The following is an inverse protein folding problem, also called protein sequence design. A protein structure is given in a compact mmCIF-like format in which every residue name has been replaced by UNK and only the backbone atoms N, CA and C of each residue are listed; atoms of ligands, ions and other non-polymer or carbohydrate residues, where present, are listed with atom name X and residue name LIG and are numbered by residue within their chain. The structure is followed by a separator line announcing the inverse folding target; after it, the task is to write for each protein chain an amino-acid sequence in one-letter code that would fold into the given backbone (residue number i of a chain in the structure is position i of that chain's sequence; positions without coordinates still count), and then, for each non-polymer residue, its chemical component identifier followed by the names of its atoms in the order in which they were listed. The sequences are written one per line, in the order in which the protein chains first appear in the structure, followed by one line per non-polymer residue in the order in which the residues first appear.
data_IF_476374267518
#
_entry.id   IF_476374267518
#
_cell.length_a   1.000
_cell.length_b   1.000
_cell.length_c   1.000
_cell.angle_alpha   90.00
_cell.angle_beta   90.00
_cell.angle_gamma   90.00
#
_symmetry.space_group_name_H-M   'P 1'
#
loop_
_entity.id
_entity.type
_entity.pdbx_description
1 polymer ?
#
# COMPACT_ATOMS: atom_id res chain seq x y z
N UNK A 1 -0.44 5.81 19.71
CA UNK A 1 -1.11 5.38 20.13
C UNK A 1 -1.29 3.48 19.92
N UNK A 2 -1.57 3.26 18.58
CA UNK A 2 -1.88 1.70 18.31
C UNK A 2 -0.64 0.86 18.23
N UNK A 3 0.58 1.76 17.96
CA UNK A 3 1.77 0.63 18.84
C UNK A 3 2.08 0.42 19.71
N UNK A 4 2.06 1.37 20.51
CA UNK A 4 1.99 1.15 21.97
C UNK A 4 0.91 0.02 22.83
N UNK A 5 -0.21 0.34 22.26
CA UNK A 5 -1.79 -0.52 23.11
C UNK A 5 -2.41 -1.62 22.23
N UNK A 6 -2.14 -1.89 20.91
CA UNK A 6 -2.80 -2.87 19.97
C UNK A 6 -2.22 -4.28 20.98
N UNK A 7 -1.21 -4.25 20.85
CA UNK A 7 -0.39 -5.62 21.57
C UNK A 7 -1.40 -6.38 22.53
N UNK A 8 -0.80 -5.55 23.54
CA UNK A 8 -1.67 -5.21 25.02
C UNK A 8 -3.28 -5.51 24.79
N UNK A 9 -3.74 -4.69 24.18
CA UNK A 9 -5.41 -4.85 23.75
C UNK A 9 -5.70 -5.70 23.67
N UNK A 10 -5.34 -6.72 22.48
CA UNK A 10 -5.53 -8.05 21.96
C UNK A 10 -5.16 -9.21 23.08
N UNK A 11 -4.07 -9.33 23.56
CA UNK A 11 -3.58 -10.55 24.07
C UNK A 11 -4.23 -10.25 25.91
N UNK A 12 -4.87 -9.19 26.51
CA UNK A 12 -5.48 -9.02 27.58
C UNK A 12 -6.57 -8.80 27.76
N UNK A 13 -7.42 -8.26 26.01
CA UNK A 13 -8.46 -7.83 26.43
C UNK A 13 -9.50 -7.10 27.80
N UNK A 14 -10.60 -7.56 28.02
CA UNK A 14 -11.07 -7.10 28.88
C UNK A 14 -10.27 -6.57 30.68
N UNK A 15 -9.02 -7.66 30.29
CA UNK A 15 -8.50 -7.59 31.54
C UNK A 15 -7.25 -6.20 31.79
N UNK A 16 -7.24 -5.72 30.73
CA UNK A 16 -6.42 -4.07 30.31
C UNK A 16 -7.67 -3.10 30.17
N UNK A 17 -8.30 -2.25 30.23
CA UNK A 17 -9.28 -1.80 29.87
C UNK A 17 -8.70 -0.28 29.79
N UNK A 18 -7.16 0.07 30.27
CA UNK A 18 -6.98 1.12 29.44
C UNK A 18 -6.25 1.07 27.76
N UNK A 19 -5.80 -0.32 27.64
CA UNK A 19 -5.14 -0.31 26.33
C UNK A 19 -6.51 -0.40 25.37
N UNK A 20 -7.16 -1.05 25.61
CA UNK A 20 -9.00 -1.01 25.19
C UNK A 20 -9.59 0.20 24.89
N UNK A 21 -9.72 1.18 25.84
CA UNK A 21 -9.79 2.34 25.61
C UNK A 21 -8.32 3.49 24.91
N UNK A 22 -7.39 3.12 24.68
CA UNK A 22 -6.45 4.05 24.08
C UNK A 22 -6.62 3.48 22.47
N UNK A 23 -7.00 1.96 22.13
CA UNK A 23 -7.39 1.29 20.67
C UNK A 23 -8.94 1.83 20.20
N UNK A 24 -10.09 1.84 20.88
CA UNK A 24 -10.89 2.32 20.77
C UNK A 24 -10.90 4.20 20.45
N UNK A 25 -10.09 5.06 21.02
CA UNK A 25 -9.80 6.48 20.79
C UNK A 25 -9.04 6.79 19.59
N UNK A 26 -7.87 5.51 19.32
CA UNK A 26 -7.51 5.11 18.04
C UNK A 26 -8.09 5.03 16.87
N UNK A 27 -9.14 4.10 16.74
CA UNK A 27 -10.17 3.73 16.21
C UNK A 27 -10.84 4.74 15.56
N UNK A 28 -11.21 6.07 16.59
CA UNK A 28 -12.28 7.28 16.55
C UNK A 28 -11.34 8.06 15.86
N UNK A 29 -10.49 8.43 15.89
CA UNK A 29 -9.34 9.38 15.82
C UNK A 29 -8.92 8.94 13.93
N UNK A 30 -9.15 7.75 13.77
CA UNK A 30 -8.61 7.37 12.52
C UNK A 30 -10.33 7.66 11.68
N UNK A 31 -11.17 7.34 12.41
CA UNK A 31 -12.24 7.21 11.29
C UNK A 31 -12.23 9.02 11.14
N UNK A 32 -12.16 9.77 12.19
CA UNK A 32 -12.27 11.37 11.66
C UNK A 32 -11.35 11.51 10.58
N UNK A 33 -9.88 11.07 10.63
CA UNK A 33 -9.05 11.29 9.71
C UNK A 33 -9.17 11.05 8.37
N UNK A 34 -10.00 9.69 8.18
CA UNK A 34 -10.04 9.27 6.54
C UNK A 34 -11.65 9.83 6.03
N UNK A 35 -12.15 10.49 6.86
CA UNK A 35 -14.10 11.09 6.87
C UNK A 35 -13.11 12.54 5.84
N UNK A 36 -12.08 13.14 6.37
CA UNK A 36 -11.71 13.95 6.09
C UNK A 36 -11.01 13.94 4.72
N UNK A 37 -9.75 12.68 4.59
CA UNK A 37 -8.49 12.32 3.23
C UNK A 37 -9.82 11.62 2.42
N UNK A 38 -10.87 10.62 2.74
CA UNK A 38 -11.50 10.06 2.17
C UNK A 38 -10.21 8.69 2.36
N UNK A 39 -10.59 7.55 1.59
CA UNK A 39 -9.89 6.45 1.54
C UNK A 39 -9.37 5.88 0.28
N UNK A 40 -8.61 4.97 0.23
CA UNK A 40 -7.96 4.75 -0.97
C UNK A 40 -7.87 2.97 -1.41
N UNK A 41 -7.38 3.04 -2.49
CA UNK A 41 -6.90 1.16 -3.05
C UNK A 41 -7.07 -0.09 -2.30
N UNK A 42 -6.39 0.09 -0.80
CA UNK A 42 -6.57 -0.27 0.16
C UNK A 42 -7.82 -1.04 0.30
N UNK A 43 -8.85 0.04 0.75
CA UNK A 43 -10.02 0.25 0.95
C UNK A 43 -11.25 -0.17 -0.31
N UNK A 44 -11.04 -0.15 -1.28
CA UNK A 44 -11.44 -0.57 -2.60
C UNK A 44 -11.00 -2.20 -3.19
N UNK A 45 -10.14 -2.76 -2.78
CA UNK A 45 -9.79 -3.98 -3.24
C UNK A 45 -10.13 -4.74 -1.99
N UNK A 46 -10.45 -4.10 -0.50
CA UNK A 46 -10.49 -5.23 0.56
C UNK A 46 -12.53 -5.21 0.64
N UNK A 47 -13.01 -4.14 0.24
CA UNK A 47 -14.67 -4.43 -0.10
C UNK A 47 -14.59 -5.44 -1.31
N UNK A 48 -14.11 -5.88 -2.41
CA UNK A 48 -14.28 -6.67 -3.15
C UNK A 48 -13.22 -8.25 -2.52
N UNK A 49 -12.82 -7.85 -1.74
CA UNK A 49 -11.84 -9.58 -1.26
C UNK A 49 -13.34 -10.13 -0.13
N UNK A 50 -13.72 -8.77 0.60
CA UNK A 50 -14.76 -8.94 1.89
C UNK A 50 -16.31 -9.42 1.13
N UNK A 51 -16.42 -8.92 0.05
CA UNK A 51 -18.39 -9.16 -0.63
C UNK A 51 -17.90 -10.94 -0.76
N UNK A 52 -16.45 -11.24 -1.59
CA UNK A 52 -16.47 -12.25 -2.63
C UNK A 52 -16.19 -13.50 -1.61
N UNK A 53 -15.09 -13.47 -0.89
CA UNK A 53 -14.39 -14.05 0.08
C UNK A 53 -14.54 -14.07 1.62
N UNK A 54 -15.93 -13.58 1.79
CA UNK A 54 -15.94 -13.58 3.21
C UNK A 54 -15.24 -13.00 4.51
N UNK A 55 -13.83 -12.48 3.49
CA UNK A 55 -12.77 -11.96 4.30
C UNK A 55 -13.10 -11.11 5.19
N UNK A 56 -13.49 -10.65 6.78
CA UNK A 56 -13.31 -9.40 7.42
C UNK A 56 -12.79 -8.16 7.29
N UNK A 57 -13.35 -7.33 6.96
CA UNK A 57 -12.78 -5.91 6.35
C UNK A 57 -11.56 -5.84 7.22
N UNK A 58 -11.43 -5.69 8.24
CA UNK A 58 -10.28 -5.45 9.15
C UNK A 58 -9.19 -6.15 8.57
N UNK A 59 -9.32 -7.62 8.37
CA UNK A 59 -8.38 -8.63 8.13
C UNK A 59 -7.96 -8.63 6.51
N UNK A 60 -8.73 -8.13 5.76
CA UNK A 60 -8.55 -7.66 4.07
C UNK A 60 -7.84 -6.53 4.19
N UNK A 61 -7.58 -5.54 4.82
CA UNK A 61 -7.41 -4.30 4.98
C UNK A 61 -5.65 -4.51 5.06
N UNK A 62 -5.27 -5.28 6.48
CA UNK A 62 -4.16 -5.67 6.79
C UNK A 62 -3.45 -6.59 6.28
N UNK A 63 -4.29 -7.51 5.33
CA UNK A 63 -3.38 -8.19 4.07
C UNK A 63 -2.89 -7.54 3.18
N UNK A 64 -3.44 -6.23 2.82
CA UNK A 64 -3.29 -5.55 1.50
C UNK A 64 -2.37 -4.22 1.81
N UNK A 65 -2.11 -3.90 2.99
CA UNK A 65 -1.47 -2.57 3.30
C UNK A 65 -0.43 -2.46 3.23
N UNK A 66 1.03 -3.42 3.12
CA UNK A 66 1.82 -3.50 2.71
C UNK A 66 2.32 -3.65 1.44
N UNK A 67 1.50 -4.12 0.71
CA UNK A 67 1.76 -3.87 -0.51
C UNK A 67 1.37 -2.22 -1.33
N UNK A 68 -0.24 -2.01 -0.89
CA UNK A 68 -0.32 -0.89 -1.18
C UNK A 68 0.49 0.19 -0.85
N UNK A 69 1.02 0.37 0.12
CA UNK A 69 2.08 1.34 1.15
C UNK A 69 3.27 0.72 0.28
N UNK A 70 3.98 -0.15 -0.62
CA UNK A 70 4.43 -0.33 -1.68
C UNK A 70 4.08 0.31 -2.70
N UNK A 71 2.81 0.57 -3.60
CA UNK A 71 2.54 0.80 -4.61
C UNK A 71 2.32 1.97 -4.55
N UNK A 72 1.82 2.92 -3.38
CA UNK A 72 2.02 4.25 -3.32
C UNK A 72 3.19 5.35 -3.16
N UNK A 73 4.10 4.23 -2.41
CA UNK A 73 5.54 4.98 -2.33
C UNK A 73 6.27 5.27 -3.36
N UNK A 74 6.18 5.98 -4.47
CA UNK A 74 6.20 5.94 -5.90
C UNK A 74 6.77 7.72 -6.07
N UNK A 75 7.33 8.30 -6.43
CA UNK A 75 8.17 9.10 -6.84
C UNK A 75 7.55 9.98 -8.32
N UNK A 76 7.17 8.69 -9.35
CA UNK A 76 6.68 9.22 -10.72
C UNK A 76 5.78 8.36 -10.71
N UNK A 77 4.45 8.44 -10.45
CA UNK A 77 3.11 7.61 -10.62
C UNK A 77 2.92 8.08 -11.82
N UNK A 78 2.60 6.77 -12.37
CA UNK A 78 2.08 6.46 -13.55
C UNK A 78 0.41 7.26 -14.40
N UNK A 79 -0.10 7.35 -12.87
CA UNK A 79 -1.16 8.50 -13.18
C UNK A 79 -1.33 8.76 -11.62
N UNK A 80 -1.81 10.47 -11.88
CA UNK A 80 -2.03 11.16 -10.12
C UNK A 80 -3.39 11.33 -10.71
N UNK A 81 -4.33 11.09 -9.09
CA UNK A 81 -5.81 11.36 -8.65
C UNK A 81 -5.73 13.38 -9.37
N UNK A 82 -7.02 13.10 -9.35
CA UNK A 82 -7.00 14.77 -10.10
C UNK A 82 -7.62 15.93 -8.69
N UNK A 83 -7.35 15.23 -7.58
CA UNK A 83 -7.70 15.81 -6.03
C UNK A 83 -6.71 16.92 -5.95
N UNK A 84 -7.15 17.99 -5.91
CA UNK A 84 -5.92 19.14 -5.56
C UNK A 84 -4.82 18.81 -4.65
N UNK A 85 -4.71 18.26 -3.44
CA UNK A 85 -4.32 17.80 -2.79
C UNK A 85 -2.79 16.87 -3.38
N UNK A 86 -2.64 16.27 -4.38
CA UNK A 86 -2.29 15.39 -4.84
C UNK A 86 -1.71 16.21 -6.00
N UNK A 87 -1.76 17.47 -6.36
CA UNK A 87 -0.39 18.02 -7.13
C UNK A 87 0.88 17.71 -8.17
N UNK A 88 1.31 17.26 -6.47
CA UNK A 88 2.22 16.71 -6.60
C UNK A 88 2.76 15.12 -5.55
N UNK A 89 3.37 14.21 -6.03
CA UNK A 89 3.44 13.00 -5.25
C UNK A 89 4.21 13.82 -3.82
N UNK A 90 3.19 12.68 -2.94
CA UNK A 90 3.82 12.71 -1.31
C UNK A 90 3.70 11.82 -0.70
N UNK A 91 3.00 10.68 -1.40
CA UNK A 91 2.41 9.97 -0.34
C UNK A 91 3.96 8.80 -0.10
N UNK A 92 5.30 8.74 -0.29
CA UNK A 92 6.42 8.50 -0.75
C UNK A 92 7.20 9.40 0.93
N UNK A 93 7.20 10.27 0.75
CA UNK A 93 7.70 11.26 2.04
C UNK A 93 7.11 10.98 3.17
N UNK A 94 5.52 10.70 2.96
CA UNK A 94 4.39 11.15 4.26
C UNK A 94 4.50 9.37 5.10
N UNK A 95 4.81 8.62 4.04
CA UNK A 95 5.11 7.02 4.63
C UNK A 95 7.13 7.50 5.50
N UNK A 96 7.75 8.17 4.84
CA UNK A 96 8.90 8.54 5.86
C UNK A 96 8.43 9.06 7.08
N UNK A 97 7.97 10.14 7.09
CA UNK A 97 7.52 10.65 8.32
C UNK A 97 6.89 10.39 8.97
N UNK A 98 5.83 9.24 8.76
CA UNK A 98 5.23 8.64 9.83
C UNK A 98 6.45 7.25 10.27
N UNK A 99 7.23 6.99 9.74
CA UNK A 99 8.33 6.08 10.35
C UNK A 99 8.87 7.20 11.20
N UNK A 100 9.65 8.20 11.01
CA UNK A 100 10.15 9.17 11.92
C UNK A 100 9.58 9.23 13.35
N UNK A 101 7.92 9.54 13.15
CA UNK A 101 6.83 9.86 14.41
C UNK A 101 6.64 8.92 14.83
N UNK A 102 6.96 7.76 14.52
CA UNK A 102 6.83 6.24 14.90
C UNK A 102 8.60 5.59 15.90
N UNK A 103 9.30 6.31 15.63
CA UNK A 103 10.77 6.28 16.18
C UNK A 103 10.81 4.64 15.79
N UNK A 104 11.25 4.70 14.53
CA UNK A 104 11.35 3.40 13.76
C UNK A 104 12.48 3.98 12.76
N UNK A 105 12.81 5.21 12.15
CA UNK A 105 14.41 5.64 11.59
C UNK A 105 15.13 5.93 12.34
N UNK A 106 16.55 5.85 12.15
CA UNK A 106 17.48 6.34 12.59
C UNK A 106 18.14 7.53 11.86
N UNK A 107 19.02 8.35 12.71
CA UNK A 107 19.44 9.79 11.99
C UNK A 107 20.53 8.74 10.60
N UNK A 108 20.14 10.02 9.83
CA UNK A 108 21.15 9.79 8.61
C UNK A 108 20.00 8.52 7.56
N UNK A 109 19.15 8.19 8.22
CA UNK A 109 18.17 6.97 6.74
C UNK A 109 17.35 7.73 6.02
N UNK A 110 17.76 7.56 4.79
CA UNK A 110 17.39 7.66 4.00
C UNK A 110 15.98 7.59 3.34
N UNK A 111 14.81 8.06 2.68
CA UNK A 111 13.56 7.66 2.78
C UNK A 111 13.19 6.17 2.15
N UNK A 112 13.61 5.84 1.34
CA UNK A 112 14.01 3.97 1.23
C UNK A 112 13.90 3.11 2.33
N UNK A 113 14.92 3.68 3.30
CA UNK A 113 15.04 3.08 4.43
C UNK A 113 13.74 3.17 5.23
N UNK A 114 13.50 4.13 5.28
CA UNK A 114 12.80 4.62 6.49
C UNK A 114 11.22 3.83 5.90
N UNK A 115 10.61 3.61 4.77
CA UNK A 115 9.77 2.98 4.67
C UNK A 115 9.67 1.55 4.81
N UNK A 116 10.98 0.61 4.07
CA UNK A 116 11.16 -0.55 4.81
C UNK A 116 11.15 -0.82 6.27
N UNK A 117 11.38 0.38 6.87
CA UNK A 117 11.66 -0.14 8.52
C UNK A 117 10.02 0.12 9.08
N UNK A 118 9.26 0.85 7.97
CA UNK A 118 7.67 0.98 8.51
C UNK A 118 6.85 -0.29 8.13
N UNK A 119 7.13 -1.08 6.63
CA UNK A 119 6.50 -2.05 6.77
C UNK A 119 7.15 -3.34 7.40
N UNK A 120 8.37 -3.53 7.64
CA UNK A 120 9.30 -4.46 8.38
C UNK A 120 7.93 -4.51 10.16
N UNK A 121 7.84 -3.00 10.48
CA UNK A 121 7.33 -2.82 11.89
C UNK A 121 5.61 -3.63 11.60
N UNK A 122 4.92 -3.52 10.31
CA UNK A 122 3.70 -3.12 10.22
C UNK A 122 3.44 -5.29 10.08
N UNK A 123 4.60 -5.80 9.48
CA UNK A 123 4.91 -7.07 9.53
C UNK A 123 5.22 -7.99 11.00
N UNK A 124 5.84 -7.61 11.56
CA UNK A 124 5.85 -7.56 13.04
C UNK A 124 4.74 -7.16 13.54
N UNK A 125 3.98 -6.58 13.98
CA UNK A 125 2.67 -6.06 14.13
C UNK A 125 1.36 -6.96 13.94
N UNK A 126 1.65 -7.29 12.67
CA UNK A 126 0.49 -8.74 12.04
C UNK A 126 0.69 -9.90 12.93
N UNK A 127 2.24 -10.14 12.60
CA UNK A 127 2.68 -11.93 13.11
C UNK A 127 1.83 -11.52 15.01
N UNK A 128 2.10 -10.51 15.76
CA UNK A 128 2.03 -10.68 17.16
C UNK A 128 0.63 -10.67 17.22
N UNK A 129 -0.04 -10.30 16.09
CA UNK A 129 -1.72 -10.18 16.34
C UNK A 129 -2.36 -11.91 16.21
N UNK A 130 -1.20 -12.68 14.90
CA UNK A 130 -1.79 -13.63 14.36
C UNK A 130 -2.76 -13.21 13.12
N UNK A 131 -2.57 -12.48 12.16
CA UNK A 131 -2.89 -12.38 11.24
C UNK A 131 -2.03 -12.76 10.11
N UNK A 132 -2.90 -13.66 9.00
CA UNK A 132 -2.02 -14.58 7.85
C UNK A 132 -1.09 -13.52 7.03
N UNK A 133 0.26 -14.07 6.74
CA UNK A 133 0.75 -13.15 5.87
C UNK A 133 0.40 -13.14 4.48
N UNK A 134 -0.55 -13.82 3.75
CA UNK A 134 -1.41 -13.89 2.11
C UNK A 134 -2.93 -14.04 2.43
N UNK A 135 -3.38 -14.20 1.45
CA UNK A 135 -5.36 -14.07 1.18
C UNK A 135 -5.15 -15.72 1.06
N UNK A 136 -4.21 -16.27 0.49
CA UNK A 136 -4.08 -17.71 0.74
C UNK A 136 -4.38 -18.29 2.09
N UNK A 137 -3.38 -17.88 3.00
CA UNK A 137 -3.66 -18.15 4.24
C UNK A 137 -4.59 -17.67 5.62
N UNK A 138 -5.13 -16.92 4.31
CA UNK A 138 -6.57 -16.63 5.30
C UNK A 138 -7.67 -17.50 4.96
N UNK A 139 -7.34 -18.46 3.93
CA UNK A 139 -8.27 -19.52 3.91
C UNK A 139 -8.58 -19.57 2.42
N UNK A 140 -8.72 -18.52 1.51
CA UNK A 140 -9.21 -18.69 0.16
C UNK A 140 -8.67 -19.13 -0.85
N UNK A 141 -8.95 -20.29 -1.73
CA UNK A 141 -9.14 -21.14 -2.42
C UNK A 141 -8.20 -21.00 -3.78
N UNK A 142 -6.99 -20.89 -4.15
CA UNK A 142 -6.43 -20.37 -5.07
C UNK A 142 -7.37 -20.51 -6.68
N UNK A 143 -7.67 -21.59 -7.02
CA UNK A 143 -9.31 -22.03 -8.02
C UNK A 143 -9.81 -21.03 -8.28
N UNK A 144 -10.66 -20.76 -6.96
CA UNK A 144 -11.44 -19.47 -7.29
C UNK A 144 -11.24 -18.05 -6.79
N UNK A 145 -9.64 -17.70 -6.39
CA UNK A 145 -9.18 -16.73 -5.92
C UNK A 145 -9.53 -16.28 -7.83
N UNK A 146 -8.42 -17.57 -8.58
CA UNK A 146 -7.66 -16.65 -9.86
C UNK A 146 -9.18 -16.87 -11.03
N UNK A 147 -9.60 -17.81 -11.00
CA UNK A 147 -11.40 -17.43 -11.27
C UNK A 147 -11.85 -16.00 -11.42
N UNK A 148 -11.71 -14.81 -10.30
CA UNK A 148 -12.13 -13.99 -10.17
C UNK A 148 -11.35 -12.63 -10.00
N UNK A 149 -9.92 -13.00 -9.58
CA UNK A 149 -9.66 -11.68 -9.31
C UNK A 149 -9.07 -10.70 -10.53
N UNK A 150 -9.88 -11.12 -11.95
CA UNK A 150 -9.49 -10.21 -13.13
C UNK A 150 -10.95 -9.12 -12.65
N UNK A 151 -12.27 -9.93 -12.41
CA UNK A 151 -13.54 -8.86 -12.01
C UNK A 151 -13.46 -8.10 -10.71
N UNK A 152 -12.77 -8.57 -9.86
CA UNK A 152 -12.24 -8.23 -8.85
C UNK A 152 -11.54 -6.85 -8.43
N UNK A 153 -10.64 -6.91 -9.50
CA UNK A 153 -9.88 -5.65 -10.15
C UNK A 153 -10.46 -4.57 -10.82
N UNK A 154 -11.26 -4.90 -11.86
CA UNK A 154 -12.27 -3.86 -12.32
C UNK A 154 -13.77 -3.13 -11.20
N UNK A 155 -13.56 -4.02 -10.80
CA UNK A 155 -14.58 -3.43 -9.45
C UNK A 155 -13.86 -3.29 -8.33
N UNK A 156 -12.71 -2.93 -8.31
CA UNK A 156 -12.14 -2.23 -7.09
C UNK A 156 -11.52 -0.96 -7.82
N UNK A 157 -11.87 -1.27 -9.54
CA UNK A 157 -10.92 0.07 -10.36
C UNK A 157 -12.69 1.50 -9.80
N UNK A 158 -13.84 0.26 -10.22
CA UNK A 158 -14.93 1.52 -10.04
C UNK A 158 -15.16 1.87 -8.64
N UNK A 159 -14.52 1.25 -7.49
CA UNK A 159 -15.53 1.52 -6.43
C UNK A 159 -14.71 3.39 -5.61
N UNK A 160 -15.44 3.68 -5.00
CA UNK A 160 -15.75 5.14 -5.00
C UNK A 160 -14.63 5.26 -4.06
N UNK A 161 -13.95 4.70 -3.27
CA UNK A 161 -12.27 4.91 -2.51
C UNK A 161 -11.45 5.08 -3.64
N UNK A 162 -11.22 4.44 -4.70
CA UNK A 162 -10.33 4.62 -6.01
C UNK A 162 -9.78 5.70 -6.41
N UNK A 163 -10.82 6.98 -6.41
CA UNK A 163 -10.64 8.10 -6.95
C UNK A 163 -9.56 8.99 -5.98
N UNK A 164 -9.67 8.52 -4.49
CA UNK A 164 -8.93 9.56 -3.54
C UNK A 164 -7.69 8.59 -3.64
N UNK A 165 -7.13 7.85 -3.71
CA UNK A 165 -5.68 6.93 -3.51
C UNK A 165 -4.76 7.74 -4.47
N UNK A 166 -3.53 8.39 -3.63
CA UNK A 166 -3.08 9.25 -4.30
C UNK A 166 -2.09 8.55 -5.39
N UNK A 167 -1.82 7.72 -5.88
CA UNK A 167 -1.73 7.50 -7.34
C UNK A 167 -2.69 6.57 -7.92
N UNK A 168 -3.27 7.50 -8.95
CA UNK A 168 -4.42 6.94 -9.70
C UNK A 168 -4.05 5.19 -10.51
N UNK A 169 -4.89 4.63 -9.78
CA UNK A 169 -4.52 2.93 -10.56
C UNK A 169 -4.63 2.49 -11.75
N UNK A 170 -3.73 1.54 -12.71
CA UNK A 170 -4.54 0.94 -13.64
C UNK A 170 -5.38 -0.43 -13.38
N UNK A 171 -6.14 -0.87 -14.01
CA UNK A 171 -7.02 -2.11 -13.30
C UNK A 171 -5.73 -3.24 -13.50
N UNK A 172 -4.87 -3.28 -14.28
CA UNK A 172 -3.62 -4.45 -14.04
C UNK A 172 -3.09 -4.17 -12.73
N UNK A 173 -2.65 -3.05 -12.28
CA UNK A 173 -1.85 -2.76 -11.27
C UNK A 173 -2.82 -3.23 -9.86
N UNK A 174 -3.85 -2.95 -9.75
CA UNK A 174 -4.81 -3.61 -9.01
C UNK A 174 -4.75 -4.90 -8.50
N UNK A 175 -5.47 -5.62 -9.88
CA UNK A 175 -4.85 -7.20 -10.08
C UNK A 175 -3.27 -7.58 -9.65
N UNK A 176 -2.04 -6.76 -10.02
CA UNK A 176 -0.70 -7.28 -9.50
C UNK A 176 -0.90 -7.04 -7.80
N UNK A 177 -1.70 -6.32 -7.12
CA UNK A 177 -1.33 -6.21 -5.55
C UNK A 177 -2.03 -7.02 -5.21
N UNK A 178 -3.24 -7.50 -5.57
CA UNK A 178 -4.07 -8.58 -4.99
C UNK A 178 -3.76 -10.18 -5.35
N UNK A 179 -2.50 -10.41 -6.48
CA UNK A 179 -2.35 -11.45 -6.68
C UNK A 179 -0.82 -11.27 -5.59
N UNK A 180 0.04 -10.69 -6.00
CA UNK A 180 1.05 -10.55 -4.53
C UNK A 180 0.87 -11.01 -3.26
N UNK A 181 -0.89 -10.16 -2.97
CA UNK A 181 -0.50 -10.84 -1.82
C UNK A 181 -1.76 -11.94 -1.44
N UNK A 182 -1.99 -12.41 -2.27
CA UNK A 182 -2.66 -13.89 -2.30
C UNK A 182 -1.44 -15.16 -2.26
N UNK A 183 -0.28 -14.48 -2.97
CA UNK A 183 0.86 -15.47 -2.85
C UNK A 183 1.57 -15.15 -1.63
N UNK A 184 1.52 -13.80 -0.95
CA UNK A 184 1.89 -13.53 0.18
C UNK A 184 3.36 -13.04 -0.44
N UNK A 185 3.60 -12.48 -1.64
CA UNK A 185 4.61 -11.86 -2.53
C UNK A 185 4.54 -10.00 -2.03
N UNK A 186 5.98 -9.43 -2.14
CA UNK A 186 6.11 -7.96 -2.06
C UNK A 186 4.92 -7.46 -3.85
N UNK A 187 4.59 -6.55 -3.39
CA UNK A 187 4.68 -5.79 -5.11
C UNK A 187 5.53 -5.49 -5.14
N UNK A 188 6.03 -5.04 -6.57
CA UNK A 188 7.23 -4.87 -7.39
C UNK A 188 6.26 -3.92 -8.78
N UNK A 189 6.82 -2.96 -8.99
CA UNK A 189 6.31 -2.21 -10.36
C UNK A 189 6.88 -3.36 -11.63
N UNK A 190 5.87 -3.37 -12.33
CA UNK A 190 5.54 -4.48 -13.28
C UNK A 190 6.31 -4.15 -14.57
N UNK A 191 6.84 -2.70 -14.55
CA UNK A 191 7.73 -2.12 -15.84
C UNK A 191 9.15 -1.58 -15.29
N UNK A 192 9.08 -2.03 -13.93
CA UNK A 192 10.38 -1.59 -13.81
C UNK A 192 11.79 -1.63 -13.99
N UNK A 193 11.48 -2.93 -14.76
CA UNK A 193 12.76 -3.72 -15.49
C UNK A 193 13.01 -3.03 -16.90
N UNK A 194 11.90 -1.98 -17.19
CA UNK A 194 11.87 -1.58 -18.82
C UNK A 194 12.33 -0.21 -18.22
N UNK A 195 11.92 0.16 -17.28
CA UNK A 195 12.15 1.69 -16.67
C UNK A 195 13.69 1.82 -16.31
N UNK A 196 14.46 0.57 -16.08
CA UNK A 196 16.16 0.65 -15.57
C UNK A 196 17.06 0.03 -17.02
N UNK A 197 16.26 -1.09 -17.87
CA UNK A 197 16.83 -0.86 -19.11
C UNK A 197 17.14 0.51 -20.09
N UNK A 198 16.31 1.04 -20.00
CA UNK A 198 15.68 2.56 -20.98
C UNK A 198 16.86 3.73 -19.83
N UNK A 199 17.07 3.56 -18.71
CA UNK A 199 18.24 4.37 -17.94
C UNK A 199 19.47 4.40 -17.80
N UNK A 200 19.75 2.81 -18.48
CA UNK A 200 20.95 2.12 -18.76
C UNK A 200 21.52 2.29 -20.18
N UNK A 201 20.31 2.92 -21.21
CA UNK A 201 21.13 3.04 -22.22
C UNK A 201 21.38 4.23 -22.53
N UNK A 202 22.77 4.64 -22.85
CA UNK A 202 23.86 5.85 -22.74
C UNK A 202 22.82 6.63 -23.84
N UNK A 203 22.45 7.64 -23.71
CA UNK A 203 21.84 8.62 -24.70
C UNK A 203 22.51 8.94 -25.94
N UNK A 204 22.52 8.64 -26.70
CA UNK A 204 23.48 8.38 -28.22
C UNK A 204 22.19 9.55 -28.70
N UNK A 205 22.40 10.77 -28.59
CA UNK A 205 22.05 11.91 -29.15
C UNK A 205 23.02 13.00 -29.71
N UNK A 206 24.26 12.87 -29.14
CA UNK A 206 25.16 13.99 -29.87
C UNK A 206 26.30 14.02 -30.99
N UNK A 207 25.53 13.42 -31.92
CA UNK A 207 26.75 13.03 -33.04
C UNK A 207 25.87 13.45 -33.97
N UNK A 208 24.49 13.74 -34.51
CA UNK A 208 23.96 13.47 -35.75
C UNK A 208 23.95 14.96 -36.01
N UNK A 209 23.45 16.80 -35.06
CA UNK A 209 23.70 17.67 -35.47
C UNK A 209 25.51 17.90 -35.58
N UNK A 210 26.24 17.44 -35.21
CA UNK A 210 27.88 17.60 -35.58
C UNK A 210 27.95 17.82 -37.05
N UNK A 211 27.44 16.76 -37.66
CA UNK A 211 27.51 16.76 -39.12
C UNK A 211 26.74 17.36 -40.20
N UNK A 212 25.89 18.35 -39.64
CA UNK A 212 25.16 19.18 -40.86
C UNK A 212 25.66 20.59 -40.70
N UNK A 213 26.37 21.02 -39.86
CA UNK A 213 26.89 22.78 -39.72
C UNK A 213 28.61 22.18 -40.78
N UNK A 214 28.90 21.40 -40.98
CA UNK A 214 29.85 21.38 -41.87
C UNK A 214 30.03 21.37 -43.75
N UNK A 215 28.61 21.40 -44.07
CA UNK A 215 28.44 21.36 -45.63
C UNK A 215 28.20 22.56 -45.95
#
# INVERSE_FOLDING_TARGET
LLKENLPASYQEGAKNPVARERVHNAATIAGIAFANAFLGVCHSMAHKLGSEFHIPHGLANALLICNVIRYNANDNPTKQTAFSQYDRPQARRRYAEIADHLGLSAPGDRTAQKIEKLLAWLDEMKTQLGIPTSIREAGVQEADFLAKVDKLAEDAFDDQCTGANPRYPLIAELKQIMMDTFYGREYAEPFADIAQAQAAQPVKLEKAEKKAKKA
#
